data_IF_253304828886
#
_entry.id   IF_253304828886
#
_cell.length_a   1.000
_cell.length_b   1.000
_cell.length_c   1.000
_cell.angle_alpha   90.00
_cell.angle_beta   90.00
_cell.angle_gamma   90.00
#
_symmetry.space_group_name_H-M   'P 1'
#
loop_
_entity.id
_entity.type
_entity.pdbx_description
1 polymer ?
#
# COMPACT_ATOMS: atom_id res chain seq x y z
N UNK A 1 20.85 -34.60 -8.49
CA UNK A 1 21.11 -34.09 -7.09
C UNK A 1 20.26 -32.99 -6.99
N UNK A 2 19.34 -32.66 -6.76
CA UNK A 2 18.66 -31.26 -6.91
C UNK A 2 19.09 -30.47 -5.60
N UNK A 3 20.06 -29.02 -6.30
CA UNK A 3 20.93 -27.68 -5.09
C UNK A 3 19.26 -27.05 -4.61
N UNK A 4 19.42 -27.82 -3.08
CA UNK A 4 18.40 -26.80 -2.51
C UNK A 4 19.01 -25.77 -1.93
N UNK A 5 18.15 -24.29 -2.75
CA UNK A 5 18.93 -22.98 -2.21
C UNK A 5 18.54 -22.28 -0.85
N UNK A 6 18.64 -22.12 0.07
CA UNK A 6 18.04 -21.03 1.19
C UNK A 6 17.36 -19.29 0.60
N UNK A 7 16.51 -19.39 0.19
CA UNK A 7 15.95 -18.56 0.04
C UNK A 7 15.74 -17.46 0.40
N UNK A 8 15.84 -17.36 1.87
CA UNK A 8 16.14 -16.80 2.66
C UNK A 8 17.16 -15.30 2.74
N UNK A 9 18.27 -16.53 2.80
CA UNK A 9 19.77 -16.26 2.85
C UNK A 9 20.05 -15.39 1.11
N UNK A 10 19.39 -15.49 0.43
CA UNK A 10 19.07 -15.42 -1.03
C UNK A 10 18.90 -14.26 -0.73
N UNK A 11 17.52 -13.65 -0.63
CA UNK A 11 16.95 -12.46 -0.34
C UNK A 11 17.61 -11.51 0.32
N UNK A 12 18.15 -11.75 1.91
CA UNK A 12 18.73 -10.79 2.61
C UNK A 12 20.54 -10.46 1.91
N UNK A 13 20.96 -11.35 0.90
CA UNK A 13 21.97 -10.72 0.22
C UNK A 13 21.76 -9.92 -1.13
N UNK A 14 20.65 -9.85 -1.67
CA UNK A 14 20.57 -9.17 -2.34
C UNK A 14 20.38 -8.12 -2.71
N UNK A 15 21.22 -6.91 -2.77
CA UNK A 15 21.42 -5.55 -3.09
C UNK A 15 20.15 -4.33 -3.64
N UNK A 16 19.88 -3.25 -2.85
CA UNK A 16 18.68 -2.59 -3.98
C UNK A 16 19.08 -2.61 -5.84
N UNK A 17 20.65 -2.32 -5.65
CA UNK A 17 21.28 -2.22 -7.45
C UNK A 17 20.94 -3.49 -7.85
N UNK A 18 21.33 -4.87 -7.35
CA UNK A 18 20.61 -6.27 -7.24
C UNK A 18 18.98 -6.46 -8.08
N UNK A 19 18.74 -5.70 -7.46
CA UNK A 19 16.94 -5.72 -7.95
C UNK A 19 16.37 -4.77 -9.10
N UNK A 20 17.37 -3.48 -8.86
CA UNK A 20 17.08 -2.50 -9.65
C UNK A 20 17.67 -3.08 -11.25
N UNK A 21 18.14 -4.41 -11.13
CA UNK A 21 19.22 -4.75 -12.28
C UNK A 21 17.89 -5.84 -13.13
N UNK A 22 17.21 -5.98 -12.14
CA UNK A 22 16.49 -7.45 -12.24
C UNK A 22 14.85 -6.42 -13.15
N UNK A 23 14.37 -5.95 -12.29
CA UNK A 23 13.67 -5.23 -12.58
C UNK A 23 13.85 -4.38 -14.11
N UNK A 24 15.32 -3.56 -14.28
CA UNK A 24 15.37 -3.10 -15.54
C UNK A 24 15.28 -4.31 -16.57
N UNK A 25 15.63 -5.29 -16.32
CA UNK A 25 15.69 -6.70 -17.46
C UNK A 25 14.43 -7.48 -17.76
N UNK A 26 13.49 -6.90 -16.62
CA UNK A 26 12.28 -7.23 -17.09
C UNK A 26 11.33 -6.29 -17.25
N UNK A 27 11.94 -4.76 -17.55
CA UNK A 27 10.96 -3.71 -18.64
C UNK A 27 10.27 -3.25 -17.73
N UNK A 28 10.76 -3.17 -15.85
CA UNK A 28 10.05 -2.17 -14.93
C UNK A 28 10.22 -0.85 -14.75
N UNK A 29 10.99 -0.31 -16.23
CA UNK A 29 11.94 1.22 -15.54
C UNK A 29 12.10 1.35 -13.84
N UNK A 30 12.87 1.00 -13.52
CA UNK A 30 12.83 1.38 -12.00
C UNK A 30 14.01 2.38 -11.30
N UNK A 31 13.21 3.29 -10.71
CA UNK A 31 13.90 4.22 -10.30
C UNK A 31 14.15 4.19 -8.62
N UNK A 32 15.17 5.01 -7.88
CA UNK A 32 15.77 4.83 -6.93
C UNK A 32 14.88 5.70 -5.70
N UNK A 33 14.74 5.74 -4.92
CA UNK A 33 14.19 6.50 -3.50
C UNK A 33 14.94 5.98 -2.45
N UNK A 34 14.84 6.97 -1.47
CA UNK A 34 15.03 6.93 0.03
C UNK A 34 14.47 5.49 0.34
N UNK A 35 13.68 5.22 -0.03
CA UNK A 35 13.19 3.81 0.86
C UNK A 35 13.21 2.15 -0.18
N UNK A 36 13.90 2.28 -1.61
CA UNK A 36 14.46 1.52 -2.18
C UNK A 36 14.02 2.13 -3.77
N UNK A 37 13.21 1.25 -4.08
CA UNK A 37 12.73 1.29 -5.70
C UNK A 37 10.95 1.40 -6.02
N UNK A 38 11.05 2.14 -6.94
CA UNK A 38 9.89 2.62 -8.28
C UNK A 38 9.80 1.74 -8.91
N UNK A 39 8.77 0.93 -9.20
CA UNK A 39 8.80 0.61 -10.89
C UNK A 39 7.24 0.38 -11.71
N UNK A 40 7.68 0.35 -13.02
CA UNK A 40 6.10 -0.21 -13.41
C UNK A 40 5.41 -1.46 -13.13
N UNK A 41 4.20 -1.47 -12.55
CA UNK A 41 3.41 -2.63 -12.52
C UNK A 41 4.17 -4.11 -13.26
N UNK A 42 4.98 -4.35 -13.51
CA UNK A 42 5.38 -5.62 -14.55
C UNK A 42 4.49 -7.13 -13.36
N UNK A 43 4.49 -6.98 -12.77
CA UNK A 43 4.00 -7.91 -11.83
C UNK A 43 2.40 -7.86 -12.39
N UNK A 44 1.75 -7.32 -13.50
CA UNK A 44 0.54 -7.97 -14.07
C UNK A 44 0.02 -7.08 -15.43
N UNK A 45 1.41 -6.20 -16.09
CA UNK A 45 1.73 -5.56 -17.32
C UNK A 45 2.25 -6.21 -18.09
N UNK A 46 2.25 -5.99 -19.37
CA UNK A 46 3.86 -6.64 -19.98
C UNK A 46 5.18 -5.51 -19.49
N UNK A 47 5.98 -5.77 -20.34
CA UNK A 47 7.56 -5.26 -20.02
C UNK A 47 7.19 -3.61 -20.55
N UNK A 48 7.72 -2.74 -19.89
CA UNK A 48 7.34 -1.37 -20.37
C UNK A 48 5.82 -0.23 -20.23
N UNK A 49 4.81 -1.49 -19.86
CA UNK A 49 3.78 -0.95 -19.41
C UNK A 49 3.28 -0.88 -18.21
N UNK A 50 2.11 -0.08 -17.93
CA UNK A 50 2.03 -0.18 -16.80
C UNK A 50 1.88 1.37 -16.16
N UNK A 51 1.37 1.74 -14.77
CA UNK A 51 1.99 2.47 -13.87
C UNK A 51 2.80 2.26 -13.43
N UNK A 52 3.47 3.82 -12.82
CA UNK A 52 4.77 3.19 -11.90
C UNK A 52 4.00 3.31 -9.92
N UNK A 53 3.84 1.81 -10.22
CA UNK A 53 2.74 1.72 -8.93
C UNK A 53 3.65 0.18 -8.03
N UNK A 54 3.94 -0.52 -8.59
CA UNK A 54 5.15 -0.96 -8.09
C UNK A 54 6.24 -0.73 -6.68
N UNK A 55 6.32 -1.01 -5.76
CA UNK A 55 7.29 -0.63 -4.95
C UNK A 55 8.49 -1.48 -4.37
N UNK A 56 9.01 -1.27 -4.34
CA UNK A 56 10.61 -2.36 -3.60
C UNK A 56 10.63 -1.34 -2.30
N UNK A 57 10.60 -2.17 -1.14
CA UNK A 57 10.95 -1.26 0.03
C UNK A 57 12.46 -2.29 0.96
N UNK A 58 13.64 -1.83 0.61
CA UNK A 58 14.69 -2.40 0.84
C UNK A 58 14.85 -3.10 2.40
N UNK A 59 14.25 -2.28 3.55
CA UNK A 59 14.31 -2.93 4.99
C UNK A 59 13.46 -3.90 5.03
N UNK A 60 12.62 -4.82 3.88
CA UNK A 60 11.35 -5.31 4.06
C UNK A 60 12.03 -7.02 3.27
N UNK A 61 12.59 -6.09 2.23
CA UNK A 61 13.08 -7.29 1.14
C UNK A 61 11.31 -7.50 0.19
N UNK A 62 10.14 -6.63 0.57
CA UNK A 62 9.10 -7.08 0.18
C UNK A 62 9.15 -6.27 -1.26
N UNK A 63 7.99 -6.09 -1.87
CA UNK A 63 7.69 -5.52 -3.61
C UNK A 63 6.15 -5.35 -2.80
N UNK A 64 5.37 -4.14 -3.40
CA UNK A 64 4.22 -3.78 -3.08
C UNK A 64 3.72 -2.95 -3.85
N UNK A 65 2.69 -3.84 -4.74
CA UNK A 65 1.86 -3.19 -5.78
C UNK A 65 0.58 -2.79 -5.95
N UNK A 66 0.55 -1.00 -6.19
CA UNK A 66 -0.91 -0.36 -5.59
C UNK A 66 -1.62 -0.11 -6.38
N UNK A 67 -2.13 -1.54 -7.56
CA UNK A 67 -3.28 -1.75 -8.15
C UNK A 67 -3.08 -3.43 -9.18
N UNK A 68 -4.08 -3.73 -9.49
CA UNK A 68 -4.29 -4.50 -10.46
C UNK A 68 -3.59 -6.15 -9.59
N UNK A 69 -3.05 -6.27 -8.20
CA UNK A 69 -2.74 -7.72 -7.50
C UNK A 69 -3.75 -7.97 -6.44
N UNK A 70 -4.07 -9.26 -6.45
CA UNK A 70 -5.04 -9.93 -5.67
C UNK A 70 -4.34 -10.13 -4.11
N UNK A 71 -3.02 -10.43 -4.45
CA UNK A 71 -2.27 -9.92 -3.04
C UNK A 71 -1.32 -9.39 -3.50
N UNK A 72 -1.22 -7.68 -3.13
CA UNK A 72 -0.41 -6.96 -3.77
C UNK A 72 1.18 -6.74 -2.64
N UNK A 73 1.19 -7.44 -1.83
CA UNK A 73 2.49 -7.80 -1.11
C UNK A 73 3.29 -9.35 -1.38
N UNK A 74 4.52 -8.98 -2.10
CA UNK A 74 5.42 -10.18 -2.32
C UNK A 74 6.80 -10.27 -2.36
N UNK A 75 7.58 -11.48 -2.66
CA UNK A 75 9.23 -11.16 -2.37
C UNK A 75 9.92 -11.21 -4.15
N UNK A 76 10.75 -11.14 -4.63
CA UNK A 76 11.62 -11.03 -5.88
C UNK A 76 11.09 -12.52 -6.47
N UNK A 77 10.84 -13.53 -5.78
CA UNK A 77 10.73 -14.89 -5.98
C UNK A 77 9.46 -15.13 -7.27
N UNK A 78 8.53 -14.13 -5.85
CA UNK A 78 7.03 -14.32 -6.61
C UNK A 78 6.81 -13.51 -7.75
N UNK A 79 7.97 -12.69 -8.03
CA UNK A 79 7.63 -11.16 -8.79
C UNK A 79 8.44 -12.22 -10.55
N UNK A 80 9.01 -12.69 -9.88
CA UNK A 80 9.45 -13.43 -11.12
C UNK A 80 8.66 -14.58 -11.50
N UNK A 81 8.15 -15.20 -10.84
CA UNK A 81 6.90 -15.64 -11.33
C UNK A 81 5.65 -15.24 -11.76
N UNK A 82 5.18 -14.07 -11.63
CA UNK A 82 4.58 -13.44 -12.08
C UNK A 82 4.68 -12.46 -13.36
N UNK A 83 6.15 -12.10 -13.61
CA UNK A 83 6.10 -11.10 -14.40
C UNK A 83 6.41 -12.29 -15.82
N UNK A 84 6.95 -13.71 -15.78
CA UNK A 84 7.15 -14.37 -16.60
C UNK A 84 5.46 -15.32 -16.96
N UNK A 85 4.58 -15.29 -15.95
CA UNK A 85 3.63 -15.72 -16.50
C UNK A 85 2.21 -14.74 -17.25
N UNK A 86 3.11 -12.73 -17.31
CA UNK A 86 2.39 -11.90 -18.04
C UNK A 86 3.16 -12.32 -19.28
N UNK A 87 4.56 -11.89 -19.48
CA UNK A 87 5.50 -11.94 -20.70
C UNK A 87 5.34 -12.94 -21.32
N UNK A 88 5.58 -14.56 -21.12
CA UNK A 88 6.05 -15.48 -21.45
C UNK A 88 5.09 -16.31 -21.49
N UNK A 89 3.42 -16.26 -20.55
CA UNK A 89 2.45 -17.16 -20.42
C UNK A 89 3.58 -19.07 -19.78
N UNK A 90 4.35 -18.89 -19.23
CA UNK A 90 4.87 -19.66 -18.68
C UNK A 90 4.50 -19.37 -17.14
N UNK A 91 4.10 -20.74 -16.47
CA UNK A 91 4.06 -21.00 -15.13
C UNK A 91 5.47 -21.95 -14.40
N UNK A 92 6.03 -20.80 -13.33
CA UNK A 92 7.65 -21.19 -12.92
C UNK A 92 6.60 -21.72 -11.36
N UNK A 93 7.69 -22.82 -10.95
CA UNK A 93 7.03 -22.81 -9.61
C UNK A 93 8.20 -21.59 -8.62
N UNK A 94 7.80 -21.89 -7.08
CA UNK A 94 9.05 -21.04 -6.11
C UNK A 94 10.55 -21.39 -6.53
N UNK A 95 10.53 -23.35 -6.40
CA UNK A 95 12.08 -23.77 -6.75
C UNK A 95 12.46 -22.76 -8.08
N UNK A 96 11.92 -22.91 -8.93
CA UNK A 96 12.25 -22.49 -10.84
C UNK A 96 12.87 -20.91 -10.47
N UNK A 97 12.14 -20.61 -9.55
CA UNK A 97 12.66 -18.68 -9.66
C UNK A 97 13.58 -18.46 -8.45
N UNK A 98 13.71 -19.45 -7.42
CA UNK A 98 14.93 -19.33 -6.48
C UNK A 98 16.15 -19.87 -7.38
N UNK A 99 16.17 -21.02 -8.35
CA UNK A 99 17.42 -21.05 -8.65
C UNK A 99 17.80 -20.44 -9.50
N UNK A 100 16.75 -19.79 -10.65
CA UNK A 100 16.85 -18.45 -11.56
C UNK A 100 17.88 -17.39 -10.49
N UNK A 101 16.93 -16.67 -9.47
CA UNK A 101 17.75 -15.88 -9.14
C UNK A 101 19.32 -16.04 -8.67
N UNK A 102 19.35 -16.68 -7.85
CA UNK A 102 20.68 -17.45 -7.45
C UNK A 102 21.99 -17.96 -8.56
N UNK A 103 21.33 -18.52 -9.58
CA UNK A 103 22.46 -18.52 -10.39
C UNK A 103 22.16 -17.12 -11.15
N UNK A 104 21.70 -16.38 -11.43
CA UNK A 104 21.92 -15.19 -12.04
C UNK A 104 22.67 -13.93 -11.39
N UNK A 105 22.83 -14.38 -9.73
CA UNK A 105 23.73 -13.53 -9.23
C UNK A 105 24.86 -14.34 -8.84
N UNK A 106 25.17 -15.43 -9.17
CA UNK A 106 25.79 -16.25 -8.89
C UNK A 106 25.96 -16.93 -7.25
N UNK A 107 25.03 -16.52 -6.41
CA UNK A 107 24.70 -17.09 -5.19
C UNK A 107 24.85 -18.46 -4.90
N UNK A 108 25.82 -19.41 -5.57
CA UNK A 108 26.27 -20.50 -5.47
C UNK A 108 26.39 -21.21 -3.76
N UNK A 109 26.38 -20.15 -3.26
CA UNK A 109 27.35 -20.36 -1.81
C UNK A 109 26.35 -20.83 -0.67
N UNK A 110 25.12 -19.99 -0.78
CA UNK A 110 23.41 -20.46 -0.35
C UNK A 110 22.77 -21.62 -0.58
N UNK A 111 23.51 -22.47 -0.81
CA UNK A 111 22.87 -24.19 -1.49
C UNK A 111 22.77 -25.03 0.14
N UNK A 112 21.75 -25.54 0.84
CA UNK A 112 21.44 -26.45 1.64
C UNK A 112 22.42 -27.79 1.88
N UNK A 113 23.32 -27.72 2.62
CA UNK A 113 24.20 -29.04 2.32
C UNK A 113 22.98 -30.09 3.21
N UNK A 114 22.52 -30.89 2.86
CA UNK A 114 22.18 -31.84 2.94
C UNK A 114 22.34 -32.38 4.54
N UNK A 115 21.28 -31.85 4.73
CA UNK A 115 20.95 -32.54 6.44
C UNK A 115 19.04 -32.95 6.11
N UNK A 116 19.44 -34.61 6.41
CA UNK A 116 18.00 -35.67 6.49
C UNK A 116 16.68 -34.75 6.55
N UNK A 117 16.22 -35.11 5.35
CA UNK A 117 14.93 -35.07 5.30
C UNK A 117 13.92 -35.60 6.38
N UNK A 118 13.40 -35.13 7.46
CA UNK A 118 12.45 -35.61 8.11
C UNK A 118 11.27 -35.22 7.96
N UNK A 119 9.96 -36.00 7.32
CA UNK A 119 9.35 -35.41 6.79
C UNK A 119 7.83 -34.40 7.26
N UNK A 120 8.31 -33.64 8.30
CA UNK A 120 7.47 -32.93 8.30
C UNK A 120 7.70 -31.83 7.91
N UNK A 121 7.78 -31.29 6.42
CA UNK A 121 8.07 -29.96 5.74
C UNK A 121 6.36 -29.96 5.23
N UNK A 122 5.64 -30.58 6.05
CA UNK A 122 4.38 -30.20 5.84
C UNK A 122 3.47 -29.27 6.91
N UNK A 123 4.42 -28.97 7.58
CA UNK A 123 3.63 -27.81 8.65
C UNK A 123 4.27 -26.67 8.13
N UNK A 124 5.31 -25.99 7.53
CA UNK A 124 5.37 -24.85 7.00
C UNK A 124 4.31 -24.61 5.97
N UNK A 125 3.71 -25.61 4.74
CA UNK A 125 2.69 -24.96 4.37
C UNK A 125 0.94 -25.21 5.59
N UNK A 126 1.32 -25.88 6.29
CA UNK A 126 0.16 -25.64 7.13
C UNK A 126 -0.08 -24.73 7.88
N UNK A 127 1.63 -23.56 8.27
CA UNK A 127 1.64 -21.81 8.44
C UNK A 127 0.95 -21.25 7.62
N UNK A 128 1.20 -21.52 6.59
CA UNK A 128 0.36 -20.74 5.18
C UNK A 128 -0.76 -21.23 5.42
N UNK A 129 -1.54 -22.33 5.34
CA UNK A 129 -2.65 -22.64 5.39
C UNK A 129 -3.35 -22.25 6.68
N UNK A 130 -2.93 -21.99 7.67
CA UNK A 130 -3.14 -21.66 9.26
C UNK A 130 -3.48 -20.20 9.07
N UNK A 131 -2.52 -19.32 8.46
CA UNK A 131 -2.82 -17.92 7.74
C UNK A 131 -4.04 -17.50 6.92
N UNK A 132 -4.29 -18.36 6.15
CA UNK A 132 -5.39 -18.40 5.23
C UNK A 132 -6.64 -18.65 6.44
N UNK A 133 -6.87 -19.86 7.43
CA UNK A 133 -7.28 -20.20 8.19
C UNK A 133 -7.04 -18.91 10.05
N UNK A 134 -7.50 -17.99 9.58
CA UNK A 134 -7.27 -16.60 10.57
C UNK A 134 -9.03 -17.12 11.14
N UNK A 135 -9.34 -17.63 11.90
CA UNK A 135 -10.66 -17.71 12.13
C UNK A 135 -10.97 -16.72 12.81
N UNK A 136 -12.09 -15.82 12.15
CA UNK A 136 -12.48 -14.72 12.41
C UNK A 136 -12.82 -14.94 14.04
N UNK A 137 -11.93 -14.80 15.05
CA UNK A 137 -12.07 -14.50 16.75
C UNK A 137 -11.99 -13.03 16.57
N UNK A 138 -13.15 -12.55 17.22
CA UNK A 138 -13.41 -10.77 17.75
C UNK A 138 -12.41 -10.13 18.09
N UNK A 139 -10.81 -10.54 17.57
CA UNK A 139 -10.09 -9.56 17.94
C UNK A 139 -9.87 -8.10 16.77
N UNK A 140 -10.55 -6.98 18.21
CA UNK A 140 -10.94 -5.73 17.62
C UNK A 140 -9.26 -5.80 16.99
N UNK A 141 -9.10 -5.23 15.77
CA UNK A 141 -7.85 -4.35 14.83
C UNK A 141 -7.37 -3.10 15.58
N UNK A 142 -6.46 -3.20 16.28
CA UNK A 142 -6.67 -1.93 16.82
C UNK A 142 -5.25 -1.27 16.07
N UNK A 143 -5.57 -0.29 15.51
CA UNK A 143 -5.15 0.95 14.51
C UNK A 143 -3.92 1.35 15.39
N UNK A 144 -2.75 1.92 14.94
CA UNK A 144 -2.11 2.98 16.19
C UNK A 144 -2.53 4.04 15.72
N UNK A 145 -2.43 4.39 17.08
CA UNK A 145 -2.77 6.29 17.28
C UNK A 145 -1.65 6.80 17.44
N UNK A 146 -1.58 8.08 16.64
CA UNK A 146 -0.76 9.38 16.45
C UNK A 146 -1.15 9.96 17.15
N UNK A 147 -0.27 11.23 17.71
CA UNK A 147 -0.69 12.28 18.76
C UNK A 147 -1.53 13.63 17.66
N UNK A 148 -2.90 13.64 17.73
CA UNK A 148 -3.82 14.72 17.09
C UNK A 148 -3.21 16.39 17.15
N UNK A 149 -2.03 16.41 18.26
CA UNK A 149 -1.67 17.92 17.87
C UNK A 149 -0.47 18.10 17.21
N UNK A 150 -0.13 17.63 16.31
CA UNK A 150 0.33 17.39 14.95
C UNK A 150 -0.53 18.51 14.04
N UNK A 151 -1.80 17.87 13.83
CA UNK A 151 -2.49 18.67 13.24
C UNK A 151 -2.97 19.97 13.37
N UNK A 152 -2.34 20.48 14.28
CA UNK A 152 -2.28 21.87 15.01
C UNK A 152 -1.62 23.08 14.37
N UNK A 153 -0.35 22.21 13.26
CA UNK A 153 0.80 23.23 12.57
C UNK A 153 0.56 22.97 11.42
N UNK A 154 -0.55 22.38 11.31
CA UNK A 154 -0.99 22.34 9.20
C UNK A 154 -1.58 23.51 9.03
N UNK A 155 -1.47 24.27 7.91
CA UNK A 155 -1.84 25.47 7.67
C UNK A 155 -3.27 25.43 7.10
N UNK A 156 -4.17 25.51 7.84
CA UNK A 156 -5.80 25.32 7.50
C UNK A 156 -6.51 26.39 6.27
N UNK A 157 -5.92 27.75 6.48
CA UNK A 157 -6.52 28.59 5.38
C UNK A 157 -5.47 28.65 4.30
N UNK A 158 -4.39 28.29 3.39
CA UNK A 158 -4.06 28.76 2.90
C UNK A 158 -4.44 27.33 1.75
N UNK A 159 -4.41 27.64 0.64
CA UNK A 159 -4.16 26.55 -0.90
C UNK A 159 -5.37 25.29 -0.74
N UNK A 160 -6.64 25.94 0.27
CA UNK A 160 -7.55 24.81 -0.37
C UNK A 160 -8.28 25.48 -1.43
N UNK A 161 -8.17 26.83 -1.80
CA UNK A 161 -8.79 26.92 -3.26
C UNK A 161 -9.39 26.03 -4.37
N UNK A 162 -8.75 25.06 -4.71
CA UNK A 162 -8.59 24.15 -5.60
C UNK A 162 -10.04 23.17 -5.59
N UNK A 163 -10.06 22.94 -4.12
CA UNK A 163 -11.24 22.31 -3.37
C UNK A 163 -12.64 22.71 -3.18
N UNK A 164 -12.00 23.67 -2.49
CA UNK A 164 -13.66 24.90 -2.36
C UNK A 164 -14.15 25.37 -4.34
N UNK A 165 -13.30 25.49 -5.16
CA UNK A 165 -13.79 25.88 -6.68
C UNK A 165 -14.41 24.17 -6.95
N UNK A 166 -14.13 23.21 -6.49
CA UNK A 166 -14.54 22.14 -6.99
C UNK A 166 -15.77 21.48 -6.23
N UNK A 167 -16.33 22.52 -5.26
CA UNK A 167 -17.73 22.20 -4.51
C UNK A 167 -17.50 21.75 -3.39
N UNK A 168 -16.36 21.69 -2.68
CA UNK A 168 -16.38 21.76 -1.53
C UNK A 168 -16.38 21.98 -0.25
N UNK A 169 -17.35 22.72 0.58
CA UNK A 169 -17.87 23.53 1.18
C UNK A 169 -16.69 23.80 2.22
N UNK A 170 -16.51 24.99 2.49
CA UNK A 170 -15.67 25.46 3.96
C UNK A 170 -15.87 24.58 5.07
N UNK A 171 -17.03 24.75 5.78
CA UNK A 171 -17.77 23.63 6.95
C UNK A 171 -17.28 22.34 6.89
N UNK A 172 -17.06 21.39 5.65
CA UNK A 172 -16.93 20.15 5.31
C UNK A 172 -15.43 20.14 5.38
N UNK A 173 -14.11 21.09 4.96
CA UNK A 173 -13.06 20.79 5.46
C UNK A 173 -12.31 21.34 6.92
N UNK A 174 -13.09 21.92 7.36
CA UNK A 174 -13.42 22.70 8.78
C UNK A 174 -13.61 20.53 9.72
N UNK A 175 -14.56 20.26 9.62
CA UNK A 175 -14.71 19.20 9.85
C UNK A 175 -13.94 17.73 10.11
N UNK A 176 -13.65 17.71 8.82
CA UNK A 176 -12.82 16.95 8.89
C UNK A 176 -11.49 17.48 9.01
N UNK A 177 -10.83 18.59 9.32
CA UNK A 177 -9.55 18.99 9.88
C UNK A 177 -8.54 18.85 8.17
N UNK A 178 -9.15 19.02 7.04
CA UNK A 178 -8.42 19.11 6.00
C UNK A 178 -7.96 20.21 5.97
N UNK A 179 -6.39 19.92 5.85
CA UNK A 179 -5.19 21.60 5.75
C UNK A 179 -4.41 21.15 4.58
N UNK A 180 -3.40 21.87 4.58
CA UNK A 180 -2.02 22.10 3.98
C UNK A 180 -1.04 22.25 4.72
N UNK A 181 0.00 21.53 4.18
CA UNK A 181 1.16 21.43 4.48
C UNK A 181 1.99 21.74 3.30
N UNK A 182 2.76 22.87 3.73
CA UNK A 182 3.89 23.75 2.68
C UNK A 182 5.28 22.90 2.73
N UNK A 183 5.78 22.69 3.42
CA UNK A 183 7.05 21.91 3.19
C UNK A 183 6.40 20.91 2.73
N UNK A 184 5.76 20.31 1.40
CA UNK A 184 5.32 18.97 0.54
C UNK A 184 4.40 19.22 -0.39
N UNK A 185 4.16 21.19 -0.33
CA UNK A 185 3.04 21.49 -1.70
C UNK A 185 1.83 20.66 -1.37
N UNK A 186 1.01 20.04 -0.40
CA UNK A 186 0.21 19.10 -0.14
C UNK A 186 -1.23 19.11 0.45
N UNK A 187 -1.81 18.88 -0.56
CA UNK A 187 -3.44 18.76 0.80
C UNK A 187 -3.37 17.83 1.90
N UNK A 188 -3.58 18.15 2.93
CA UNK A 188 -3.53 16.61 3.92
C UNK A 188 -4.75 16.77 4.47
N UNK A 189 -4.86 15.09 4.71
CA UNK A 189 -5.83 14.25 4.86
C UNK A 189 -6.10 13.77 6.06
N UNK A 190 -6.59 13.88 7.64
CA UNK A 190 -6.00 13.56 8.83
C UNK A 190 -7.25 12.04 8.44
N UNK A 191 -6.97 11.05 8.75
CA UNK A 191 -7.64 9.74 8.61
C UNK A 191 -8.11 9.54 10.20
N UNK A 192 -9.17 9.16 10.70
CA UNK A 192 -9.80 8.57 12.20
C UNK A 192 -10.14 7.31 12.10
N UNK A 193 -10.27 6.57 13.00
CA UNK A 193 -10.95 5.22 13.29
C UNK A 193 -12.67 5.66 13.94
N UNK A 194 -13.08 4.53 13.59
CA UNK A 194 -14.38 4.47 14.20
C UNK A 194 -14.79 4.98 15.81
N UNK A 195 -13.96 5.33 16.52
CA UNK A 195 -13.33 5.63 17.78
C UNK A 195 -13.03 7.54 17.78
N UNK A 196 -12.73 8.29 16.78
CA UNK A 196 -12.22 9.45 16.36
C UNK A 196 -10.61 9.54 16.55
N UNK A 197 -10.25 8.42 16.97
CA UNK A 197 -8.45 8.22 17.05
C UNK A 197 -7.93 8.74 15.91
N UNK A 198 -6.62 9.45 16.01
CA UNK A 198 -6.29 9.54 14.81
C UNK A 198 -5.17 8.79 14.37
N UNK A 199 -5.21 7.87 13.52
CA UNK A 199 -4.41 6.97 12.88
C UNK A 199 -3.58 6.88 11.91
N UNK A 200 -3.81 8.42 10.91
CA UNK A 200 -3.00 8.64 9.83
C UNK A 200 -3.12 9.47 9.13
N UNK A 201 -2.04 10.18 8.60
CA UNK A 201 -2.43 11.73 7.35
C UNK A 201 -1.92 11.03 6.16
N UNK A 202 -2.48 11.44 5.57
CA UNK A 202 -2.69 11.65 3.61
C UNK A 202 -2.27 13.11 3.03
N UNK A 203 -1.43 13.03 2.52
CA UNK A 203 -1.28 14.17 1.47
C UNK A 203 -1.77 13.93 0.30
N UNK A 204 -1.95 14.70 -0.54
CA UNK A 204 -2.57 14.88 -1.63
C UNK A 204 -1.40 15.86 -2.46
N UNK A 205 -0.82 15.43 -3.37
CA UNK A 205 0.42 16.45 -3.94
C UNK A 205 -0.43 17.22 -5.07
N UNK A 206 -0.20 18.87 -4.84
CA UNK A 206 -0.63 19.69 -5.68
C UNK A 206 0.62 19.98 -6.97
N UNK A 207 1.83 19.40 -6.60
CA UNK A 207 2.18 19.10 -7.77
C UNK A 207 2.28 18.13 -9.12
N UNK A 208 2.05 18.80 -10.05
CA UNK A 208 1.90 17.14 -11.14
C UNK A 208 2.89 16.51 -11.16
N UNK A 209 4.08 16.75 -11.50
CA UNK A 209 5.51 15.93 -11.59
C UNK A 209 5.23 15.37 -10.46
N UNK A 210 5.08 15.94 -9.16
CA UNK A 210 5.18 15.21 -8.36
C UNK A 210 4.03 13.49 -8.02
N UNK A 211 3.30 14.15 -8.22
CA UNK A 211 1.51 13.09 -8.55
C UNK A 211 2.08 11.95 -10.02
N UNK A 212 2.74 12.60 -10.58
CA UNK A 212 2.57 11.52 -11.90
C UNK A 212 3.71 10.59 -11.42
N UNK A 213 4.93 11.03 -10.58
CA UNK A 213 5.86 9.91 -9.90
C UNK A 213 5.64 9.32 -8.86
N UNK A 214 5.27 9.98 -8.06
CA UNK A 214 5.10 9.76 -6.86
C UNK A 214 3.37 9.26 -5.97
N UNK A 215 2.36 9.43 -6.94
CA UNK A 215 1.35 9.10 -7.25
C UNK A 215 0.47 9.89 -6.34
N UNK A 216 -0.89 10.67 -7.05
CA UNK A 216 -1.17 11.43 -6.23
C UNK A 216 -1.52 11.58 -4.50
N UNK A 217 -1.97 10.47 -4.06
CA UNK A 217 -2.30 10.17 -2.98
C UNK A 217 -1.03 9.45 -1.63
N UNK A 218 -0.59 10.15 -0.84
CA UNK A 218 0.10 9.34 0.16
C UNK A 218 0.32 9.92 1.24
N UNK A 219 1.22 8.61 2.34
CA UNK A 219 1.40 9.06 3.50
C UNK A 219 1.96 10.42 3.89
N UNK A 220 1.75 11.05 4.72
CA UNK A 220 2.69 12.56 5.17
C UNK A 220 3.61 11.71 5.82
N UNK A 221 5.01 12.49 6.28
CA UNK A 221 6.02 12.19 7.29
C UNK A 221 6.53 13.70 7.70
N UNK A 222 5.76 14.14 9.33
CA UNK A 222 6.18 14.93 9.69
C UNK A 222 6.89 14.87 11.14
N UNK A 223 8.15 16.22 10.83
CA UNK A 223 9.52 15.55 12.12
C UNK A 223 10.08 14.02 12.28
N UNK A 224 10.11 13.56 10.86
CA UNK A 224 10.83 12.31 11.15
C UNK A 224 9.92 11.05 11.44
N UNK A 225 8.14 11.55 11.67
CA UNK A 225 7.35 10.19 11.81
C UNK A 225 6.40 9.73 10.82
N UNK A 226 6.48 9.05 10.16
CA UNK A 226 5.07 8.82 8.96
C UNK A 226 4.09 8.22 9.19
N UNK A 227 3.17 9.38 8.45
CA UNK A 227 1.72 8.77 10.00
C UNK A 227 0.76 8.28 8.60
N UNK A 228 1.13 7.04 8.92
CA UNK A 228 -0.05 6.03 8.16
C UNK A 228 -0.07 4.87 9.08
N UNK A 229 -1.60 3.81 8.37
CA UNK A 229 -2.01 3.00 8.72
C UNK A 229 -2.58 2.17 7.62
N UNK A 230 -2.97 0.91 7.69
CA UNK A 230 -3.50 0.24 6.24
C UNK A 230 -4.82 0.37 5.95
N UNK A 231 -5.12 0.73 4.79
CA UNK A 231 -6.18 1.74 4.24
C UNK A 231 -7.35 0.75 4.25
N UNK A 232 -6.92 -0.51 3.98
CA UNK A 232 -8.03 -1.47 3.72
C UNK A 232 -8.68 -2.01 5.30
N UNK A 233 -8.08 -1.52 6.54
CA UNK A 233 -8.64 -1.88 7.68
C UNK A 233 -9.44 -0.26 8.73
N UNK A 234 -9.57 0.58 7.70
CA UNK A 234 -10.34 1.63 8.09
C UNK A 234 -11.18 1.82 6.96
N UNK A 235 -12.43 2.20 7.26
CA UNK A 235 -13.11 3.44 6.46
C UNK A 235 -13.20 4.94 6.45
N UNK A 236 -12.56 5.92 5.49
CA UNK A 236 -12.90 7.16 5.64
C UNK A 236 -14.20 7.63 5.85
N UNK A 237 -14.01 8.34 6.52
CA UNK A 237 -15.15 9.23 7.21
C UNK A 237 -16.32 8.44 8.14
N UNK A 238 -15.65 7.10 8.08
CA UNK A 238 -16.97 6.21 8.94
C UNK A 238 -17.27 7.11 10.65
N UNK A 239 -16.21 7.79 11.07
CA UNK A 239 -16.09 8.65 12.09
C UNK A 239 -17.53 9.20 12.30
N UNK A 240 -17.56 10.58 11.49
CA UNK A 240 -18.52 11.27 11.10
C UNK A 240 -20.03 10.63 10.52
N UNK A 241 -19.77 9.41 9.66
CA UNK A 241 -20.88 9.06 8.84
C UNK A 241 -21.92 8.11 9.81
N UNK A 242 -21.35 7.03 10.53
CA UNK A 242 -21.60 5.94 11.19
C UNK A 242 -23.14 6.38 11.91
N UNK A 243 -23.71 7.22 12.50
CA UNK A 243 -24.65 7.58 13.40
C UNK A 243 -25.80 7.16 12.37
N UNK A 244 -25.56 8.44 11.20
CA UNK A 244 -26.27 8.62 10.17
C UNK A 244 -26.68 7.11 9.59
N UNK A 245 -25.91 6.87 8.94
CA UNK A 245 -25.79 5.25 8.55
C UNK A 245 -26.50 4.19 9.41
N UNK A 246 -26.17 4.19 10.24
CA UNK A 246 -27.00 3.13 11.43
C UNK A 246 -28.47 4.08 11.23
N UNK A 247 -29.21 5.14 11.40
CA UNK A 247 -30.43 5.64 11.14
C UNK A 247 -31.09 5.58 10.25
N UNK A 248 -30.29 5.58 8.88
CA UNK A 248 -30.61 5.38 7.54
C UNK A 248 -30.94 3.92 7.49
N UNK A 249 -29.93 3.47 7.64
CA UNK A 249 -29.54 2.02 7.24
C UNK A 249 -29.08 1.98 6.02
N UNK A 250 -28.31 3.00 5.41
CA UNK A 250 -27.48 2.37 4.08
C UNK A 250 -26.53 3.59 4.15
N UNK A 251 -25.20 3.10 3.32
CA UNK A 251 -23.98 3.77 3.59
C UNK A 251 -23.39 3.69 1.96
N UNK A 252 -22.98 4.98 1.53
CA UNK A 252 -22.46 5.43 -0.10
C UNK A 252 -21.24 5.32 0.06
N UNK A 253 -20.75 4.18 -0.37
CA UNK A 253 -18.74 4.02 -0.53
C UNK A 253 -18.16 4.52 -1.51
N UNK A 254 -17.05 4.96 -2.06
CA UNK A 254 -16.29 6.16 -2.61
C UNK A 254 -15.42 5.27 -2.66
N UNK A 255 -14.33 5.43 -3.83
CA UNK A 255 -12.88 5.14 -4.00
C UNK A 255 -11.72 6.32 -3.31
N UNK A 256 -12.21 7.34 -3.09
CA UNK A 256 -10.89 8.46 -2.41
C UNK A 256 -12.32 9.63 -1.54
N UNK A 257 -10.96 9.82 -0.59
CA UNK A 257 -11.09 10.93 0.68
C UNK A 257 -12.21 11.84 0.00
N UNK A 258 -11.71 12.72 -1.35
CA UNK A 258 -12.40 13.59 -1.74
C UNK A 258 -13.64 13.21 -2.22
N UNK A 259 -13.87 12.66 -2.46
CA UNK A 259 -15.25 12.15 -3.08
C UNK A 259 -16.57 11.89 -2.07
N UNK A 260 -16.03 11.73 -0.74
CA UNK A 260 -16.82 11.43 0.11
C UNK A 260 -17.08 12.90 0.86
N UNK A 261 -16.07 13.45 0.84
CA UNK A 261 -15.90 15.39 1.23
C UNK A 261 -17.02 15.95 0.10
N UNK A 262 -16.85 15.66 -1.20
CA UNK A 262 -18.11 16.37 -1.96
C UNK A 262 -19.17 15.67 -1.92
N UNK A 263 -19.78 14.31 -1.28
CA UNK A 263 -20.79 14.32 -1.02
C UNK A 263 -21.11 15.10 0.26
N UNK A 264 -20.93 14.67 1.35
CA UNK A 264 -21.05 15.63 2.65
C UNK A 264 -20.94 17.43 2.09
N UNK A 265 -20.46 17.63 1.51
CA UNK A 265 -20.80 19.35 0.69
C UNK A 265 -22.18 19.18 -0.03
N UNK A 266 -22.33 18.07 -0.44
CA UNK A 266 -24.01 18.22 -1.31
C UNK A 266 -24.91 17.80 -0.72
N UNK A 267 -24.80 17.22 0.30
CA UNK A 267 -26.19 16.63 1.10
C UNK A 267 -26.09 17.16 2.26
N UNK A 268 -25.52 17.65 3.15
CA UNK A 268 -24.92 18.18 4.32
C UNK A 268 -24.30 17.09 5.23
N UNK A 269 -23.66 17.79 6.50
CA UNK A 269 -22.91 16.85 7.35
C UNK A 269 -24.14 16.19 8.19
N UNK A 270 -25.25 16.31 8.16
CA UNK A 270 -25.96 15.62 9.09
C UNK A 270 -26.88 14.97 8.25
N UNK A 271 -26.87 14.68 7.35
CA UNK A 271 -26.95 13.38 6.25
C UNK A 271 -26.36 12.78 5.80
N UNK A 272 -24.88 12.94 6.18
CA UNK A 272 -23.63 12.51 5.46
C UNK A 272 -23.60 11.19 5.65
N UNK A 273 -23.95 9.94 5.29
CA UNK A 273 -23.78 8.45 4.62
C UNK A 273 -22.47 7.46 4.05
N UNK A 274 -21.82 8.98 3.40
CA UNK A 274 -20.67 8.68 2.55
C UNK A 274 -19.28 7.71 3.20
N UNK A 275 -18.51 7.10 2.84
CA UNK A 275 -17.15 6.48 3.15
C UNK A 275 -15.94 6.22 2.63
N UNK A 276 -15.51 6.58 2.50
CA UNK A 276 -14.34 5.78 1.43
C UNK A 276 -13.30 5.19 1.93
N UNK A 277 -12.58 3.52 0.55
CA UNK A 277 -12.11 3.23 1.16
C UNK A 277 -10.77 3.33 0.73
N UNK A 278 -10.54 4.55 0.38
CA UNK A 278 -9.12 5.18 -0.34
C UNK A 278 -8.08 3.87 -0.92
N UNK A 279 -8.63 3.10 -1.31
CA UNK A 279 -7.76 1.95 -1.93
C UNK A 279 -8.25 1.55 -3.35
N UNK A 280 -7.98 0.50 -4.23
CA UNK A 280 -9.13 0.00 -5.25
C UNK A 280 -10.15 -0.96 -4.98
N UNK A 281 -9.77 -1.82 -3.35
CA UNK A 281 -11.02 -2.82 -2.99
C UNK A 281 -11.35 -2.21 -1.50
N UNK A 282 -12.68 -2.81 -1.41
CA UNK A 282 -13.22 -3.38 -0.24
C UNK A 282 -12.42 -4.34 0.63
N UNK A 283 -11.90 -3.99 2.10
CA UNK A 283 -11.72 -5.56 2.17
C UNK A 283 -12.61 -6.44 3.42
N UNK A 284 -12.36 -7.51 3.60
CA UNK A 284 -13.48 -8.26 4.37
C UNK A 284 -13.12 -7.69 5.68
N UNK A 285 -12.73 -7.48 5.95
CA UNK A 285 -12.11 -6.66 7.49
C UNK A 285 -13.08 -5.56 8.03
#
# INVERSE_FOLDING_TARGET
MTRLFDKDKIKENLTVDDIQVLLQDWGGEPVKTNFGLISRTICHNPAGEGSRKLYYYSNSHLFHCFTGCANPSFDIFELYIKVNKIQKNIDYTLANAVIYIANYFGLSNYSEEENNFNSDDWEVLKQYERIQDISYTNNEIILKEYDSKILNNLNYKIKLTPWLKEGIKQEVLEKNRIGYYLGGDQITIPHFDKNNRFIGLRGRSMCKEDSEYYGKYRPISLNGTLYTHPLGMNLYNFNNSKDNIKRIGKAIVFEGEKSALLYASYFGTENDISVACCGSSLSSY
#
